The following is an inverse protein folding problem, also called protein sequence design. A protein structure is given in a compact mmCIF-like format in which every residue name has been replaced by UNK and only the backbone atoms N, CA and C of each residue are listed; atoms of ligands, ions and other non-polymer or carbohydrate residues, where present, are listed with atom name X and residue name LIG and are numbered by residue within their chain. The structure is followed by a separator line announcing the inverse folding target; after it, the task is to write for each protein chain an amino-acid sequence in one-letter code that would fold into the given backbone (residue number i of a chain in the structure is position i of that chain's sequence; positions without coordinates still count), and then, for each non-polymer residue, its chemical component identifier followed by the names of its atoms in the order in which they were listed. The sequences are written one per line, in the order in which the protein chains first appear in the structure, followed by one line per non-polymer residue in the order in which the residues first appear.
data_IF_733685923234
#
_entry.id   IF_733685923234
#
_cell.length_a   1.000
_cell.length_b   1.000
_cell.length_c   1.000
_cell.angle_alpha   90.00
_cell.angle_beta   90.00
_cell.angle_gamma   90.00
#
_symmetry.space_group_name_H-M   'P 1'
#
loop_
_entity.id
_entity.type
_entity.pdbx_description
1 polymer ?
#
# COMPACT_ATOMS: atom_id res chain seq x y z
N UNK A 1 -77.99 -27.05 -18.76
CA UNK A 1 -79.62 -27.08 -17.92
C UNK A 1 -79.27 -26.87 -16.58
N UNK A 2 -79.69 -25.78 -16.19
CA UNK A 2 -79.55 -25.02 -14.56
C UNK A 2 -78.26 -24.86 -13.41
N UNK A 3 -78.18 -24.09 -12.97
CA UNK A 3 -78.82 -22.82 -12.35
C UNK A 3 -78.26 -21.77 -11.68
N UNK A 4 -77.87 -20.51 -12.14
CA UNK A 4 -78.33 -19.46 -10.85
C UNK A 4 -77.74 -19.60 -9.38
N UNK A 5 -77.33 -18.76 -8.88
CA UNK A 5 -77.43 -18.02 -7.48
C UNK A 5 -76.68 -17.58 -6.63
N UNK A 6 -75.89 -16.54 -6.20
CA UNK A 6 -76.18 -15.55 -5.86
C UNK A 6 -76.02 -14.66 -4.98
N UNK A 7 -75.32 -13.44 -5.40
CA UNK A 7 -75.33 -12.20 -3.89
C UNK A 7 -74.33 -12.29 -2.86
N UNK A 8 -74.36 -10.91 -2.82
CA UNK A 8 -73.62 -10.07 -1.33
C UNK A 8 -72.24 -10.12 -1.28
N UNK A 9 -71.42 -9.20 -1.16
CA UNK A 9 -72.13 -7.58 -0.84
C UNK A 9 -70.80 -7.50 0.12
N UNK A 10 -70.04 -6.55 0.38
CA UNK A 10 -69.01 -5.44 1.43
C UNK A 10 -68.17 -4.68 1.27
N UNK A 11 -68.56 -3.78 0.81
CA UNK A 11 -67.96 -2.65 0.80
C UNK A 11 -66.79 -2.26 1.60
N UNK A 12 -65.43 -2.30 1.45
CA UNK A 12 -64.62 -1.99 2.42
C UNK A 12 -63.75 -0.91 2.45
N UNK A 13 -63.64 0.37 3.03
CA UNK A 13 -62.94 1.66 2.73
C UNK A 13 -61.79 1.13 3.32
N UNK A 14 -60.94 1.17 2.15
CA UNK A 14 -59.56 0.90 2.40
C UNK A 14 -58.86 2.60 2.51
N UNK A 15 -58.70 2.17 3.72
CA UNK A 15 -57.72 3.66 4.56
C UNK A 15 -56.58 3.94 3.63
N UNK A 16 -56.79 5.36 2.98
CA UNK A 16 -55.21 5.49 2.80
C UNK A 16 -54.00 5.71 3.96
N UNK A 17 -53.06 4.78 3.50
CA UNK A 17 -52.04 4.63 4.63
C UNK A 17 -50.77 5.73 4.25
N UNK A 18 -50.32 6.45 4.72
CA UNK A 18 -49.17 7.40 3.99
C UNK A 18 -48.02 6.87 4.34
N UNK A 19 -47.75 6.52 3.11
CA UNK A 19 -45.99 5.91 2.46
C UNK A 19 -45.21 6.64 3.46
N UNK A 20 -44.25 6.08 4.90
CA UNK A 20 -43.07 6.51 5.05
C UNK A 20 -42.00 6.33 3.88
N UNK A 21 -41.42 7.22 2.93
CA UNK A 21 -40.68 6.52 1.70
C UNK A 21 -39.01 6.74 2.82
N UNK A 22 -38.88 5.49 3.35
CA UNK A 22 -37.31 5.40 3.79
C UNK A 22 -36.20 5.40 2.89
N UNK A 23 -35.85 6.44 3.18
CA UNK A 23 -34.57 7.04 2.18
C UNK A 23 -33.48 6.42 2.39
N UNK A 24 -32.86 5.46 1.89
CA UNK A 24 -31.92 5.26 1.79
C UNK A 24 -30.30 6.11 1.77
N UNK A 25 -29.90 6.74 3.10
CA UNK A 25 -28.83 7.39 2.79
C UNK A 25 -27.67 6.09 2.98
N UNK A 26 -27.09 6.35 1.41
CA UNK A 26 -25.58 5.60 1.65
C UNK A 26 -24.72 6.31 1.54
N UNK A 27 -23.91 5.49 2.66
CA UNK A 27 -22.78 5.87 3.59
C UNK A 27 -21.73 5.75 2.82
N UNK A 28 -21.77 6.52 1.94
CA UNK A 28 -20.19 6.71 1.43
C UNK A 28 -18.66 6.33 2.25
N UNK A 29 -18.10 5.33 2.23
CA UNK A 29 -16.98 5.28 2.94
C UNK A 29 -16.12 6.13 2.56
N UNK A 30 -15.16 6.51 3.51
CA UNK A 30 -14.19 7.19 3.31
C UNK A 30 -13.07 7.10 2.58
N UNK A 31 -12.61 7.74 1.79
CA UNK A 31 -11.28 7.10 0.73
C UNK A 31 -10.69 6.89 1.82
N UNK A 32 -9.97 5.92 1.81
CA UNK A 32 -8.76 4.41 1.91
C UNK A 32 -7.38 5.95 2.23
N UNK A 33 -6.87 6.09 3.65
CA UNK A 33 -5.73 6.84 3.81
C UNK A 33 -4.43 6.06 3.64
N UNK A 34 -3.63 6.11 2.35
CA UNK A 34 -2.85 5.00 2.41
C UNK A 34 -1.66 5.56 3.18
N UNK A 35 -1.12 6.53 3.32
CA UNK A 35 -0.39 7.37 4.57
C UNK A 35 -0.63 6.95 5.79
N UNK A 36 -1.40 6.59 6.40
CA UNK A 36 -1.72 6.17 7.50
C UNK A 36 -2.09 4.57 7.74
N UNK A 37 -2.60 4.00 6.20
CA UNK A 37 -3.10 2.28 6.15
C UNK A 37 -1.94 1.69 6.26
N UNK A 38 -0.74 1.84 5.35
CA UNK A 38 0.63 1.78 5.10
C UNK A 38 1.12 1.94 6.09
N UNK A 39 1.34 2.91 6.75
CA UNK A 39 2.37 2.70 7.32
C UNK A 39 2.75 2.01 8.92
N UNK A 40 4.08 1.59 8.91
CA UNK A 40 4.47 0.87 9.69
C UNK A 40 5.89 -0.08 9.01
N UNK A 41 6.50 -1.38 10.06
CA UNK A 41 8.08 -1.80 9.45
C UNK A 41 6.82 -2.89 9.14
N UNK A 42 7.35 -4.21 7.81
CA UNK A 42 7.02 -5.35 7.73
C UNK A 42 8.18 -5.68 6.99
N UNK A 43 7.72 -6.44 7.77
CA UNK A 43 9.46 -8.05 7.54
C UNK A 43 9.56 -9.63 7.91
N UNK A 44 9.98 -9.96 6.88
CA UNK A 44 10.06 -11.10 6.73
C UNK A 44 11.51 -11.97 6.97
N UNK A 45 11.90 -12.80 7.73
CA UNK A 45 13.29 -13.64 8.16
C UNK A 45 13.07 -15.26 7.26
N UNK A 46 14.48 -14.93 6.69
CA UNK A 46 14.82 -16.47 6.26
C UNK A 46 15.76 -16.85 6.37
N UNK A 47 16.12 -18.01 5.85
CA UNK A 47 17.50 -18.84 5.81
C UNK A 47 18.31 -18.19 4.29
N UNK A 48 18.93 -17.90 4.22
CA UNK A 48 19.95 -17.34 3.13
C UNK A 48 21.36 -18.37 3.03
N UNK A 49 21.61 -18.43 1.48
CA UNK A 49 23.22 -19.10 1.55
C UNK A 49 24.15 -18.05 0.89
N UNK A 50 25.20 -18.61 0.94
CA UNK A 50 26.37 -17.78 0.12
C UNK A 50 26.74 -18.69 -1.39
N UNK A 51 27.17 -18.23 -1.83
CA UNK A 51 27.72 -19.28 -3.49
C UNK A 51 28.40 -20.36 -2.38
N UNK A 52 29.16 -20.23 -1.72
CA UNK A 52 29.92 -21.79 -1.26
C UNK A 52 28.85 -22.45 -0.82
N UNK A 53 27.57 -22.01 -0.39
CA UNK A 53 26.40 -22.77 0.04
C UNK A 53 26.10 -22.58 1.66
N UNK A 54 27.29 -21.94 2.45
CA UNK A 54 27.20 -21.52 3.94
C UNK A 54 25.57 -20.57 4.04
N UNK A 55 24.96 -21.13 5.27
CA UNK A 55 23.72 -20.89 5.72
C UNK A 55 23.71 -19.74 6.53
N UNK A 56 22.72 -18.85 6.61
CA UNK A 56 22.69 -17.41 7.08
C UNK A 56 21.45 -17.18 7.36
N UNK A 57 20.94 -16.33 8.11
CA UNK A 57 19.78 -15.55 8.31
C UNK A 57 19.20 -14.63 7.79
N UNK A 58 18.85 -13.79 7.41
CA UNK A 58 18.67 -12.62 6.79
C UNK A 58 17.19 -11.92 6.42
N UNK A 59 17.02 -10.83 6.80
CA UNK A 59 15.67 -10.12 6.97
C UNK A 59 15.35 -9.44 5.97
N UNK A 60 14.57 -9.13 5.25
CA UNK A 60 13.76 -8.34 3.98
C UNK A 60 12.84 -7.51 5.27
N UNK A 61 12.81 -5.68 4.87
CA UNK A 61 12.68 -4.87 5.63
C UNK A 61 11.63 -4.14 4.85
N UNK A 62 10.53 -3.50 5.03
CA UNK A 62 10.10 -2.54 4.34
C UNK A 62 9.67 -1.64 5.15
N UNK A 63 9.71 -0.25 5.38
CA UNK A 63 9.68 0.95 6.45
C UNK A 63 8.92 1.89 5.97
N UNK A 64 7.63 1.86 6.04
CA UNK A 64 6.82 3.31 5.58
C UNK A 64 6.59 4.05 6.93
N UNK A 65 6.62 5.50 7.12
CA UNK A 65 6.90 6.74 7.61
C UNK A 65 6.23 7.39 7.49
N UNK A 66 4.76 7.78 7.79
CA UNK A 66 3.76 9.29 7.62
C UNK A 66 5.19 10.61 7.69
N UNK A 67 4.94 11.43 6.30
CA UNK A 67 5.91 13.04 6.09
C UNK A 67 4.62 13.96 6.52
N UNK A 68 3.45 14.06 5.86
CA UNK A 68 2.41 14.65 6.68
C UNK A 68 1.22 13.68 5.63
N UNK A 69 -0.07 14.56 5.60
CA UNK A 69 -1.42 14.19 4.72
C UNK A 69 -1.42 13.31 3.52
N UNK A 70 -0.28 13.62 2.77
CA UNK A 70 0.00 13.24 1.08
C UNK A 70 0.83 12.45 1.00
N UNK A 71 2.06 12.09 1.75
CA UNK A 71 3.22 11.74 1.80
C UNK A 71 3.89 10.46 2.75
N UNK A 72 4.71 9.71 2.26
CA UNK A 72 5.16 9.07 3.36
C UNK A 72 6.49 8.39 2.80
N UNK A 73 7.69 8.62 3.30
CA UNK A 73 9.00 8.14 3.80
C UNK A 73 8.71 6.50 3.66
N UNK A 74 9.77 6.01 2.59
CA UNK A 74 9.51 4.55 2.87
C UNK A 74 10.94 3.91 2.97
N UNK A 75 11.10 2.76 2.81
CA UNK A 75 12.85 2.50 2.96
C UNK A 75 12.75 0.72 2.78
N UNK A 76 12.75 0.37 1.46
CA UNK A 76 13.13 -1.26 1.39
C UNK A 76 14.62 -1.65 1.77
N UNK A 77 14.64 -2.82 2.07
CA UNK A 77 16.04 -3.38 1.99
C UNK A 77 15.57 -4.86 1.81
N UNK A 78 16.05 -5.40 0.88
CA UNK A 78 15.68 -7.02 0.43
C UNK A 78 16.35 -7.61 0.02
N UNK A 79 16.53 -8.78 0.36
CA UNK A 79 17.76 -9.75 0.55
C UNK A 79 17.58 -10.89 -0.42
N UNK A 80 18.55 -11.16 -1.22
CA UNK A 80 18.61 -12.52 -2.12
C UNK A 80 19.51 -13.20 -1.41
N UNK A 81 19.13 -15.16 -2.21
CA UNK A 81 20.19 -15.88 -2.58
C UNK A 81 21.76 -15.22 -2.72
N UNK A 82 22.72 -15.89 -2.21
CA UNK A 82 23.98 -15.58 -2.34
C UNK A 82 24.14 -13.77 -2.61
N UNK A 83 23.67 -13.49 -0.80
CA UNK A 83 24.38 -12.43 -0.95
C UNK A 83 23.97 -11.22 -1.17
N UNK A 84 23.03 -10.82 -2.43
CA UNK A 84 22.57 -9.66 -3.29
C UNK A 84 21.57 -9.44 -2.15
N UNK A 85 21.60 -7.76 -2.42
CA UNK A 85 20.24 -7.13 -1.91
C UNK A 85 19.90 -6.10 -2.91
N UNK A 86 18.81 -5.36 -2.63
CA UNK A 86 18.20 -4.40 -3.37
C UNK A 86 18.59 -3.12 -2.05
N UNK A 87 17.89 -2.08 -2.31
CA UNK A 87 17.71 -0.74 -1.57
C UNK A 87 17.13 0.45 -2.18
N UNK A 88 16.32 0.33 -1.69
CA UNK A 88 15.66 2.09 -2.33
C UNK A 88 15.24 2.91 -1.00
N UNK A 89 14.98 4.41 -1.17
CA UNK A 89 14.24 4.79 -0.07
C UNK A 89 13.60 5.76 -0.72
N UNK A 90 12.75 6.60 -0.44
CA UNK A 90 12.00 7.68 -1.41
C UNK A 90 10.65 8.72 -0.66
N UNK A 91 10.56 9.56 -0.88
CA UNK A 91 8.92 9.69 -0.53
C UNK A 91 8.07 9.79 -1.29
N UNK A 92 7.49 9.01 -1.17
CA UNK A 92 6.16 8.41 -2.17
C UNK A 92 5.07 9.38 -1.32
N UNK A 93 3.79 9.52 -2.76
CA UNK A 93 3.27 9.96 -2.80
C UNK A 93 1.62 9.23 -2.69
N UNK A 94 0.55 9.61 -1.57
CA UNK A 94 -0.63 8.89 -1.57
C UNK A 94 -1.19 9.10 -3.06
N UNK A 95 -1.77 8.15 -3.87
CA UNK A 95 -2.36 8.19 -4.81
C UNK A 95 -3.64 7.00 -5.26
N UNK A 96 -4.58 7.52 -4.81
CA UNK A 96 -5.83 6.12 -4.38
C UNK A 96 -5.95 5.82 -3.28
N UNK A 97 -5.54 4.05 -3.27
CA UNK A 97 -4.87 3.26 -2.10
C UNK A 97 -4.02 2.96 -1.87
N UNK A 98 -3.01 3.73 -2.58
CA UNK A 98 -1.59 3.49 -3.19
C UNK A 98 -0.56 4.71 -2.47
N UNK A 99 0.60 4.74 -2.27
CA UNK A 99 1.91 5.34 -2.32
C UNK A 99 2.82 5.25 -4.19
N UNK A 100 2.99 6.29 -4.38
CA UNK A 100 2.98 6.10 -5.69
C UNK A 100 4.71 6.55 -5.45
N UNK A 101 6.10 6.77 -6.34
CA UNK A 101 6.89 7.15 -5.71
C UNK A 101 7.61 7.38 -6.88
N UNK A 102 7.80 8.52 -7.55
CA UNK A 102 8.60 8.63 -8.96
C UNK A 102 9.83 9.49 -8.46
N UNK A 103 11.17 8.72 -9.03
CA UNK A 103 12.29 9.34 -8.26
C UNK A 103 12.61 10.85 -9.09
N UNK A 104 13.04 11.72 -8.54
CA UNK A 104 13.12 13.28 -9.12
C UNK A 104 14.63 13.19 -9.95
N UNK A 105 14.06 13.90 -10.94
CA UNK A 105 15.08 14.01 -11.78
C UNK A 105 16.64 14.99 -11.74
N UNK A 106 17.49 13.99 -12.12
CA UNK A 106 18.83 14.30 -11.79
C UNK A 106 18.86 13.29 -10.48
N UNK A 107 18.36 12.64 -9.79
CA UNK A 107 18.89 11.65 -8.58
C UNK A 107 19.29 10.30 -8.97
N UNK A 108 20.27 9.93 -8.39
CA UNK A 108 20.75 8.70 -8.22
C UNK A 108 20.06 7.12 -9.10
N UNK A 109 18.91 7.32 -8.72
CA UNK A 109 17.88 6.53 -9.22
C UNK A 109 17.14 7.25 -10.36
N UNK A 110 17.21 8.41 -10.97
CA UNK A 110 16.33 8.77 -11.82
C UNK A 110 15.81 8.01 -12.82
N UNK A 111 14.55 7.67 -13.02
CA UNK A 111 13.62 7.45 -13.87
C UNK A 111 12.40 5.86 -12.80
N UNK A 112 13.59 5.97 -11.52
CA UNK A 112 12.77 5.03 -11.30
C UNK A 112 11.17 5.22 -10.59
N UNK A 113 10.22 4.35 -10.81
CA UNK A 113 9.09 4.20 -10.33
C UNK A 113 8.99 3.00 -9.84
N UNK A 114 7.89 3.29 -8.40
CA UNK A 114 7.46 2.05 -7.20
C UNK A 114 5.96 3.11 -7.00
N UNK A 115 5.54 1.64 -6.88
CA UNK A 115 4.03 1.77 -6.28
C UNK A 115 4.13 0.86 -4.57
N UNK A 116 3.90 1.43 -3.75
CA UNK A 116 3.61 0.33 -2.69
C UNK A 116 2.00 0.38 -2.07
N UNK A 117 1.29 -0.83 -2.29
CA UNK A 117 0.39 -0.76 -1.81
C UNK A 117 -0.31 -2.08 -1.29
N UNK A 118 -1.52 -2.24 -0.39
CA UNK A 118 -2.05 -3.47 -0.22
C UNK A 118 -2.95 -4.24 -1.24
N UNK A 119 -2.61 -5.53 -1.21
CA UNK A 119 -2.66 -6.41 -2.12
C UNK A 119 -3.15 -7.78 -1.16
N UNK A 120 -5.04 -7.41 -0.89
CA UNK A 120 -4.88 -8.32 -0.21
C UNK A 120 -4.50 -8.77 1.83
N UNK A 121 -3.88 -10.13 1.36
CA UNK A 121 -2.95 -10.41 2.52
C UNK A 121 -0.86 -9.95 2.37
N UNK A 122 -0.56 -9.14 1.24
CA UNK A 122 0.25 -8.49 1.09
C UNK A 122 -0.01 -7.19 0.76
N UNK A 123 1.67 -6.71 1.43
CA UNK A 123 1.91 -5.34 1.08
C UNK A 123 2.90 -5.53 0.07
N UNK A 124 2.56 -5.46 -1.25
CA UNK A 124 3.06 -5.27 -2.58
C UNK A 124 3.70 -4.13 -2.90
N UNK A 125 5.13 -4.63 -3.59
CA UNK A 125 5.76 -3.55 -4.04
C UNK A 125 5.88 -3.86 -5.82
N UNK A 126 5.56 -3.18 -6.84
CA UNK A 126 5.14 -2.70 -8.19
C UNK A 126 6.55 -1.67 -8.46
N UNK A 127 7.20 -2.39 -9.07
CA UNK A 127 8.74 -1.79 -9.83
C UNK A 127 8.59 -1.38 -11.40
N UNK A 128 6.93 -0.86 -11.95
CA UNK A 128 6.31 -0.95 -13.17
C UNK A 128 7.17 -1.74 -14.35
N UNK A 129 7.73 -1.25 -15.12
CA UNK A 129 8.73 -1.33 -16.01
C UNK A 129 10.35 -1.98 -15.78
N UNK A 130 10.55 -2.57 -14.40
CA UNK A 130 11.98 -2.59 -13.86
C UNK A 130 12.65 -1.22 -13.59
N UNK A 131 11.61 -0.11 -14.14
CA UNK A 131 12.53 0.84 -13.58
C UNK A 131 13.39 1.36 -12.27
N UNK A 132 13.57 0.52 -11.57
CA UNK A 132 14.27 0.40 -10.10
C UNK A 132 15.45 -0.19 -10.04
N UNK A 133 15.74 -1.48 -11.28
CA UNK A 133 16.60 -1.96 -11.47
C UNK A 133 17.89 -1.77 -11.16
N UNK A 134 17.99 -0.48 -11.32
CA UNK A 134 19.19 -0.20 -10.99
C UNK A 134 20.16 -0.25 -9.85
N UNK A 135 18.66 -0.04 -8.99
CA UNK A 135 19.21 -0.24 -7.32
C UNK A 135 19.31 -1.71 -6.79
N UNK A 136 19.11 -2.36 -7.64
CA UNK A 136 19.26 -4.15 -7.36
C UNK A 136 20.37 -4.19 -8.45
N UNK A 137 21.26 -5.27 -7.09
CA UNK A 137 22.07 -6.19 -8.09
C UNK A 137 21.92 -6.82 -9.27
N UNK A 138 22.39 -7.73 -10.26
CA UNK A 138 22.20 -7.86 -11.29
C UNK A 138 21.08 -9.49 -11.24
N UNK A 139 21.20 -10.03 -9.52
CA UNK A 139 20.15 -11.06 -9.83
C UNK A 139 19.29 -10.40 -8.37
N UNK A 140 18.86 -9.12 -8.15
CA UNK A 140 17.56 -9.00 -7.32
C UNK A 140 16.76 -8.24 -8.53
N UNK A 141 15.77 -7.95 -7.71
CA UNK A 141 14.14 -6.79 -8.29
C UNK A 141 13.85 -6.37 -7.15
N UNK A 142 12.44 -5.67 -7.93
CA UNK A 142 11.43 -5.51 -6.75
C UNK A 142 10.22 -6.07 -7.46
N UNK A 143 10.10 -6.82 -8.67
CA UNK A 143 8.85 -7.42 -9.34
C UNK A 143 8.35 -8.89 -8.61
N UNK A 144 6.96 -8.46 -8.31
CA UNK A 144 6.37 -9.83 -7.53
C UNK A 144 6.73 -9.88 -6.23
N UNK A 145 7.61 -9.19 -5.64
CA UNK A 145 7.83 -9.06 -4.17
C UNK A 145 6.92 -8.29 -3.22
N UNK A 146 7.08 -8.80 -1.76
CA UNK A 146 6.28 -7.94 -1.08
C UNK A 146 6.22 -8.49 0.53
N UNK A 147 5.94 -7.71 1.19
CA UNK A 147 5.97 -8.20 2.67
C UNK A 147 4.22 -8.65 3.13
N UNK A 148 4.32 -10.22 4.11
CA UNK A 148 2.96 -10.90 4.35
C UNK A 148 2.50 -9.25 5.28
N UNK A 149 1.25 -9.16 5.03
CA UNK A 149 0.53 -8.26 5.68
C UNK A 149 0.27 -8.53 7.02
N UNK A 150 0.47 -9.68 7.74
CA UNK A 150 0.49 -9.78 8.82
C UNK A 150 1.84 -9.59 9.41
N UNK A 151 3.23 -9.55 8.72
CA UNK A 151 4.07 -9.11 9.50
C UNK A 151 4.35 -7.72 10.17
N UNK A 152 3.29 -6.70 9.45
CA UNK A 152 3.04 -5.23 9.63
C UNK A 152 3.40 -4.91 11.44
N UNK A 153 4.02 -4.17 11.74
CA UNK A 153 4.46 -3.42 12.99
C UNK A 153 4.45 -2.08 13.19
N UNK A 154 3.95 -1.77 14.91
CA UNK A 154 4.30 -0.20 14.62
C UNK A 154 5.69 -0.07 14.82
N UNK A 155 6.60 0.95 14.41
CA UNK A 155 7.37 1.41 13.71
C UNK A 155 8.27 2.01 15.80
N UNK A 156 8.86 1.11 16.52
CA UNK A 156 9.20 1.43 18.14
C UNK A 156 10.42 2.39 17.89
N UNK A 157 11.61 2.30 16.64
CA UNK A 157 12.29 3.45 16.52
C UNK A 157 12.31 4.44 16.01
N UNK A 158 11.67 5.18 15.58
CA UNK A 158 11.29 6.36 14.31
C UNK A 158 12.21 7.22 14.79
N UNK A 159 12.65 7.84 15.90
CA UNK A 159 13.66 8.66 15.85
C UNK A 159 14.90 8.47 15.63
N UNK A 160 15.50 7.12 15.25
CA UNK A 160 16.38 6.36 14.58
C UNK A 160 16.11 6.77 12.80
N UNK A 161 15.07 6.37 12.79
CA UNK A 161 14.78 6.46 10.77
C UNK A 161 15.13 8.02 10.62
N UNK A 162 14.35 8.84 11.19
CA UNK A 162 14.11 10.26 11.09
C UNK A 162 16.08 11.19 11.36
N UNK A 163 16.23 10.40 12.05
CA UNK A 163 18.07 10.67 12.12
C UNK A 163 18.64 9.89 11.09
N UNK A 164 18.16 9.32 10.10
CA UNK A 164 19.09 8.19 9.19
C UNK A 164 19.56 9.22 7.87
N UNK A 165 20.46 8.86 7.57
CA UNK A 165 20.76 9.09 5.87
C UNK A 165 19.97 9.39 5.06
N UNK A 166 19.52 7.89 4.64
CA UNK A 166 18.41 7.54 3.94
C UNK A 166 17.35 8.34 4.32
N UNK A 167 16.91 8.84 5.02
CA UNK A 167 15.57 9.91 4.67
C UNK A 167 15.77 10.71 4.96
N UNK A 168 16.81 11.43 5.26
CA UNK A 168 17.15 12.97 5.26
C UNK A 168 18.04 13.20 3.28
N UNK A 169 18.28 12.38 3.16
CA UNK A 169 18.58 12.79 1.33
C UNK A 169 17.17 12.27 0.71
N UNK A 170 16.46 11.60 1.03
CA UNK A 170 15.15 11.54 0.43
C UNK A 170 13.71 13.00 0.86
N UNK A 171 14.52 13.07 2.22
CA UNK A 171 13.64 14.84 2.44
C UNK A 171 14.07 15.97 1.42
N UNK A 172 15.46 15.50 1.43
CA UNK A 172 15.86 17.04 0.79
C UNK A 172 15.86 16.35 -0.54
N UNK A 173 15.82 15.57 -1.32
CA UNK A 173 15.29 15.52 -2.67
C UNK A 173 14.24 15.65 -3.09
N UNK A 174 13.11 15.35 -2.49
CA UNK A 174 11.64 15.50 -2.54
C UNK A 174 11.40 17.26 -2.17
N UNK A 175 12.28 17.67 -1.58
CA UNK A 175 11.74 19.54 -1.32
C UNK A 175 12.24 20.32 -2.12
N UNK A 176 13.61 19.88 -2.70
CA UNK A 176 13.57 20.42 -4.08
C UNK A 176 12.85 20.00 -5.25
N UNK A 177 12.21 18.80 -5.34
CA UNK A 177 11.30 18.65 -6.85
C UNK A 177 10.04 19.04 -6.48
N UNK A 178 9.49 19.51 -5.05
CA UNK A 178 8.53 20.21 -4.80
C UNK A 178 8.70 21.97 -4.63
N UNK A 179 9.64 22.31 -4.81
CA UNK A 179 10.19 23.72 -5.09
C UNK A 179 10.36 24.21 -6.68
N UNK A 180 10.11 23.63 -7.67
CA UNK A 180 9.94 23.61 -8.98
C UNK A 180 8.77 23.78 -9.50
#
# INVERSE_FOLDING_TARGET
MAGEAGRSGLMGLGRLLPGIAAGATTIAAAPLDPVKTLAGRYSTHFENATVEGDKYWSDDVVEIVPVDARHAYFNLRLNFANGHSCGLSGIARAKGDALDYVAPAGSRVEGCHMTLSRNGRWLHLDDHDGSCQSTCGSRGGYGGEGQPWKSKRPITYLSRIRGSEEYRAALAEWRKEEAK
#
